data_IF_917199322170
#
_entry.id   IF_917199322170
#
_cell.length_a   1.000
_cell.length_b   1.000
_cell.length_c   1.000
_cell.angle_alpha   90.00
_cell.angle_beta   90.00
_cell.angle_gamma   90.00
#
_symmetry.space_group_name_H-M   'P 1'
#
loop_
_entity.id
_entity.type
_entity.pdbx_description
1 polymer ?
#
# COMPACT_ATOMS: atom_id res chain seq x y z
N UNK A 1 -10.35 2.57 -24.77
CA UNK A 1 -11.49 3.05 -23.78
C UNK A 1 -11.69 4.37 -23.36
N UNK A 2 -12.37 5.11 -23.57
CA UNK A 2 -12.62 6.21 -22.83
C UNK A 2 -12.70 6.11 -21.38
N UNK A 3 -11.99 7.10 -20.66
CA UNK A 3 -12.11 7.17 -19.26
C UNK A 3 -13.86 7.04 -18.88
N UNK A 4 -14.97 7.37 -19.59
CA UNK A 4 -15.85 7.06 -19.10
C UNK A 4 -16.71 6.25 -19.18
N UNK A 5 -16.41 5.61 -20.45
CA UNK A 5 -16.72 4.17 -20.38
C UNK A 5 -16.27 2.92 -19.82
N UNK A 6 -14.58 3.28 -18.85
CA UNK A 6 -14.12 2.01 -17.91
C UNK A 6 -14.82 2.64 -16.71
N UNK A 7 -15.42 3.60 -16.69
CA UNK A 7 -16.44 3.75 -15.05
C UNK A 7 -17.89 3.26 -15.01
N UNK A 8 -17.81 3.35 -16.25
CA UNK A 8 -19.56 2.77 -16.47
C UNK A 8 -19.72 1.28 -16.71
N UNK A 9 -18.00 0.43 -17.19
CA UNK A 9 -17.87 -1.04 -17.17
C UNK A 9 -17.28 -1.06 -15.84
N UNK A 10 -17.01 -0.17 -15.02
CA UNK A 10 -16.58 -0.28 -13.51
C UNK A 10 -17.92 -0.69 -12.69
N UNK A 11 -18.84 0.29 -12.64
CA UNK A 11 -19.82 0.57 -12.15
C UNK A 11 -20.90 -0.62 -12.46
N UNK A 12 -21.22 -1.13 -13.58
CA UNK A 12 -21.73 -2.25 -14.09
C UNK A 12 -21.61 -3.69 -13.61
N UNK A 13 -19.81 -3.64 -13.39
CA UNK A 13 -19.63 -4.85 -12.72
C UNK A 13 -19.32 -5.38 -11.24
N UNK A 14 -19.79 -3.83 -10.48
CA UNK A 14 -19.77 -3.61 -9.29
C UNK A 14 -21.58 -4.03 -9.01
N UNK A 15 -22.45 -3.66 -10.15
CA UNK A 15 -23.59 -3.90 -9.33
C UNK A 15 -24.10 -4.88 -9.58
N UNK A 16 -23.64 -6.21 -11.00
CA UNK A 16 -23.83 -7.58 -10.73
C UNK A 16 -23.13 -7.96 -10.16
N UNK A 17 -22.63 -7.55 -8.69
CA UNK A 17 -21.57 -8.28 -7.18
C UNK A 17 -22.93 -8.13 -6.54
N UNK A 18 -23.63 -7.37 -6.03
CA UNK A 18 -24.15 -6.73 -5.24
C UNK A 18 -23.73 -6.43 -4.24
N UNK A 19 -23.34 -7.15 -3.12
CA UNK A 19 -22.60 -7.25 -1.77
C UNK A 19 -21.19 -7.18 -1.66
N UNK A 20 -19.94 -6.45 -1.51
CA UNK A 20 -18.73 -6.36 -2.14
C UNK A 20 -18.13 -5.76 -0.61
N UNK A 21 -16.73 -6.15 -0.31
CA UNK A 21 -16.12 -5.83 0.61
C UNK A 21 -15.12 -5.16 0.17
N UNK A 22 -14.50 -4.08 0.28
CA UNK A 22 -13.12 -3.26 -0.33
C UNK A 22 -12.35 -3.36 0.41
N UNK A 23 -10.92 -4.33 0.39
CA UNK A 23 -9.76 -4.30 0.92
C UNK A 23 -8.92 -2.69 0.77
N UNK A 24 -9.05 -1.76 1.70
CA UNK A 24 -9.27 -0.64 1.63
C UNK A 24 -7.55 0.26 2.06
N UNK A 25 -6.31 0.20 1.67
CA UNK A 25 -5.79 0.90 1.87
C UNK A 25 -5.30 2.39 2.25
N UNK A 26 -6.41 3.36 1.60
CA UNK A 26 -5.94 4.30 1.28
C UNK A 26 -5.01 5.08 0.50
N UNK A 27 -4.23 3.95 -0.73
CA UNK A 27 -3.79 4.45 -1.43
C UNK A 27 -4.35 5.19 -2.69
N UNK A 28 -4.03 5.51 -3.66
CA UNK A 28 -5.29 5.83 -5.17
C UNK A 28 -6.02 4.90 -5.45
N UNK A 29 -5.55 3.86 -5.52
CA UNK A 29 -6.08 2.89 -6.39
C UNK A 29 -7.16 2.30 -5.27
N UNK A 30 -6.71 2.12 -4.22
CA UNK A 30 -7.76 1.89 -3.31
C UNK A 30 -9.24 2.35 -3.02
N UNK A 31 -8.48 3.32 -2.92
CA UNK A 31 -9.71 4.66 -2.49
C UNK A 31 -10.78 4.92 -3.78
N UNK A 32 -9.69 4.90 -4.62
CA UNK A 32 -10.92 4.87 -6.39
C UNK A 32 -11.90 4.36 -6.17
N UNK A 33 -11.63 2.82 -6.19
CA UNK A 33 -12.56 1.62 -5.71
C UNK A 33 -12.90 1.60 -5.03
N UNK A 34 -12.79 2.13 -3.50
CA UNK A 34 -13.79 2.68 -2.67
C UNK A 34 -14.93 3.52 -2.80
N UNK A 35 -14.59 4.60 -3.36
CA UNK A 35 -14.99 5.44 -3.52
C UNK A 35 -16.66 4.97 -4.79
N UNK A 36 -16.14 4.49 -5.90
CA UNK A 36 -16.59 3.85 -7.08
C UNK A 36 -17.67 3.03 -6.84
N UNK A 37 -17.15 1.87 -6.09
CA UNK A 37 -18.44 1.21 -5.48
C UNK A 37 -19.17 1.58 -4.27
N UNK A 38 -18.81 2.31 -3.32
CA UNK A 38 -19.86 2.64 -2.75
C UNK A 38 -20.75 3.97 -3.02
N UNK A 39 -20.37 4.93 -3.94
CA UNK A 39 -21.50 5.47 -4.84
C UNK A 39 -21.89 4.92 -5.88
N UNK A 40 -22.22 3.68 -6.19
CA UNK A 40 -22.83 2.77 -7.05
C UNK A 40 -23.68 2.04 -6.81
N UNK A 41 -23.43 1.31 -5.48
CA UNK A 41 -24.31 0.00 -4.80
C UNK A 41 -24.79 1.02 -3.23
N UNK A 42 -24.02 1.80 -2.93
CA UNK A 42 -24.57 2.65 -1.52
C UNK A 42 -23.83 1.94 -0.03
N UNK A 43 -23.97 2.53 0.94
CA UNK A 43 -23.62 2.10 2.34
C UNK A 43 -23.63 0.86 3.04
N UNK A 44 -24.80 0.32 2.64
CA UNK A 44 -25.63 -1.13 3.06
C UNK A 44 -24.62 -1.91 2.23
N UNK A 45 -24.29 -1.81 0.90
CA UNK A 45 -24.17 -2.92 -0.07
C UNK A 45 -22.80 -2.91 -0.33
N UNK A 46 -21.70 -1.69 -0.09
CA UNK A 46 -20.52 -1.38 0.16
C UNK A 46 -19.63 -1.54 1.48
N UNK A 47 -19.13 -2.42 2.16
CA UNK A 47 -18.12 -2.59 3.20
C UNK A 47 -16.72 -2.25 2.90
N UNK A 48 -16.08 -1.04 3.61
CA UNK A 48 -14.95 -0.93 2.93
C UNK A 48 -13.77 -1.21 4.78
N UNK A 49 -12.99 -2.40 4.03
CA UNK A 49 -12.52 -2.71 5.22
C UNK A 49 -10.61 -2.36 5.41
N UNK A 50 -10.02 -1.71 6.19
CA UNK A 50 -8.45 -2.06 6.32
C UNK A 50 -8.44 -2.79 7.26
N UNK A 51 -7.06 -3.64 6.69
CA UNK A 51 -6.50 -4.37 7.70
C UNK A 51 -5.14 -3.68 8.45
N UNK A 52 -5.43 -4.17 9.62
CA UNK A 52 -4.49 -3.16 10.35
C UNK A 52 -2.94 -4.68 10.23
N UNK A 53 -1.86 -4.21 10.62
CA UNK A 53 -0.83 -4.83 11.18
C UNK A 53 0.56 -4.40 11.36
N UNK A 54 1.19 -4.71 11.90
CA UNK A 54 2.84 -3.55 12.07
C UNK A 54 3.40 -3.06 10.96
N UNK A 55 3.03 -3.81 9.82
CA UNK A 55 3.79 -3.55 8.38
C UNK A 55 2.89 -2.17 7.51
N UNK A 56 1.70 -1.84 8.32
CA UNK A 56 1.16 -0.67 8.28
C UNK A 56 1.55 0.24 9.05
N UNK A 57 2.04 1.02 7.72
CA UNK A 57 2.41 2.58 8.86
C UNK A 57 1.39 3.37 9.61
N UNK A 58 1.43 3.99 11.33
CA UNK A 58 0.16 4.50 11.71
C UNK A 58 -0.25 6.17 11.00
N UNK A 59 0.76 6.36 10.09
CA UNK A 59 0.30 7.50 9.04
C UNK A 59 -0.48 7.11 8.13
N UNK A 60 -0.64 6.20 7.55
CA UNK A 60 -1.32 5.62 6.49
C UNK A 60 -2.75 4.55 7.11
N UNK A 61 -2.63 4.57 8.37
CA UNK A 61 -3.79 4.03 8.94
C UNK A 61 -4.69 5.37 9.48
N UNK A 62 -4.19 6.08 9.71
CA UNK A 62 -4.85 7.29 10.54
C UNK A 62 -5.35 7.98 8.70
N UNK A 63 -4.47 8.04 7.90
CA UNK A 63 -5.02 8.81 6.70
C UNK A 63 -6.22 8.05 5.96
N UNK A 64 -6.61 6.67 6.41
CA UNK A 64 -7.33 6.09 5.45
C UNK A 64 -9.07 5.97 6.89
N UNK A 65 -8.38 6.17 7.78
CA UNK A 65 -9.63 6.43 8.45
C UNK A 65 -10.38 7.92 8.38
N UNK A 66 -9.49 8.71 7.97
CA UNK A 66 -10.01 10.31 7.86
C UNK A 66 -10.53 10.21 6.76
N UNK A 67 -10.23 9.52 5.57
CA UNK A 67 -10.48 8.85 4.37
C UNK A 67 -11.96 8.83 4.40
N UNK A 68 -12.21 7.57 5.15
CA UNK A 68 -13.53 6.74 5.24
C UNK A 68 -14.50 7.38 6.24
N UNK A 69 -14.14 8.40 7.14
CA UNK A 69 -15.01 9.30 7.87
C UNK A 69 -15.42 10.38 6.92
N UNK A 70 -14.88 10.86 6.11
CA UNK A 70 -14.59 12.25 5.27
C UNK A 70 -15.49 11.90 3.93
N UNK A 71 -15.54 10.74 3.26
CA UNK A 71 -16.48 9.93 2.36
C UNK A 71 -17.61 9.12 2.91
N UNK A 72 -17.90 9.12 4.42
CA UNK A 72 -19.20 8.59 4.62
C UNK A 72 -19.47 7.00 4.24
N UNK A 73 -17.94 6.35 4.78
CA UNK A 73 -17.95 4.73 4.39
C UNK A 73 -18.48 3.99 5.66
N UNK A 74 -19.08 2.94 5.12
CA UNK A 74 -19.07 1.79 5.92
C UNK A 74 -18.00 0.78 6.19
N UNK A 75 -17.24 1.78 7.20
CA UNK A 75 -15.73 1.19 7.20
C UNK A 75 -15.76 0.48 8.74
N UNK A 76 -14.73 -0.64 8.63
CA UNK A 76 -13.85 -1.22 9.57
C UNK A 76 -12.85 -1.19 9.84
N UNK A 77 -12.26 -2.14 10.91
CA UNK A 77 -10.66 -2.80 10.53
C UNK A 77 -10.32 -4.30 10.79
N UNK A 78 -9.37 -4.58 10.00
CA UNK A 78 -9.45 -6.23 10.82
C UNK A 78 -8.08 -6.66 11.10
N UNK A 79 -7.63 -6.91 11.97
CA UNK A 79 -6.23 -7.31 12.80
C UNK A 79 -5.67 -8.63 11.25
N UNK A 80 -4.94 -8.63 10.60
CA UNK A 80 -4.26 -9.37 10.13
C UNK A 80 -2.54 -10.67 11.17
N UNK A 81 -2.50 -11.41 10.55
CA UNK A 81 -1.79 -12.42 11.33
C UNK A 81 -0.49 -12.65 10.37
N UNK A 82 -0.24 -12.14 9.89
CA UNK A 82 0.96 -12.36 8.67
C UNK A 82 2.31 -12.57 9.88
N UNK A 83 2.27 -11.75 11.21
CA UNK A 83 3.22 -11.57 11.45
C UNK A 83 3.93 -12.87 12.46
N UNK A 84 2.49 -14.10 12.71
CA UNK A 84 2.69 -15.00 13.34
C UNK A 84 3.67 -16.03 12.15
N UNK A 85 3.65 -15.88 10.92
CA UNK A 85 3.82 -16.91 9.98
C UNK A 85 5.58 -16.60 9.89
N UNK A 86 6.30 -17.73 10.24
CA UNK A 86 7.90 -17.38 9.39
C UNK A 86 7.93 -17.67 7.93
N UNK A 87 6.82 -17.55 7.50
CA UNK A 87 7.41 -17.86 6.21
C UNK A 87 7.33 -16.12 5.83
N UNK A 88 6.01 -15.34 6.20
CA UNK A 88 6.08 -13.66 6.24
C UNK A 88 7.32 -13.60 6.97
N UNK A 89 8.36 -13.79 7.97
CA UNK A 89 9.08 -13.04 8.76
C UNK A 89 10.50 -13.13 8.13
N UNK A 90 10.82 -14.34 7.36
CA UNK A 90 11.73 -14.46 6.55
C UNK A 90 12.48 -13.86 5.74
N UNK A 91 11.19 -12.68 5.10
CA UNK A 91 11.40 -11.73 4.23
C UNK A 91 11.73 -12.14 2.56
N UNK A 92 11.43 -13.20 2.43
CA UNK A 92 11.77 -13.84 0.71
C UNK A 92 10.94 -13.08 -0.50
N UNK A 93 11.31 -13.56 -1.72
CA UNK A 93 10.49 -12.91 -2.69
C UNK A 93 9.38 -12.89 -2.52
N UNK A 94 8.58 -13.95 -1.97
CA UNK A 94 6.93 -14.21 -1.88
C UNK A 94 6.35 -13.95 -0.45
N UNK A 95 7.25 -12.88 0.31
CA UNK A 95 6.48 -12.18 1.16
C UNK A 95 4.94 -11.49 1.14
N UNK A 96 5.21 -10.99 -0.17
CA UNK A 96 3.89 -10.24 -0.43
C UNK A 96 2.48 -11.49 -1.19
N UNK A 97 3.25 -12.36 -1.07
CA UNK A 97 2.10 -13.47 -1.43
C UNK A 97 1.96 -13.94 0.32
N UNK A 98 2.44 -14.07 1.05
CA UNK A 98 2.12 -14.66 2.21
C UNK A 98 1.45 -13.09 3.05
N UNK A 99 1.81 -12.03 2.77
CA UNK A 99 0.75 -11.04 3.34
C UNK A 99 -0.46 -10.88 2.78
N UNK A 100 -0.64 -11.26 1.57
CA UNK A 100 -2.16 -11.42 0.73
C UNK A 100 -2.73 -12.77 1.87
N UNK A 101 -2.22 -13.56 1.85
CA UNK A 101 -2.96 -14.97 2.67
C UNK A 101 -3.77 -14.79 3.75
N UNK A 102 -2.86 -14.16 4.71
CA UNK A 102 -3.45 -13.88 6.05
C UNK A 102 -4.46 -12.07 5.84
N UNK A 103 -4.68 -11.58 5.19
CA UNK A 103 -5.53 -10.16 4.11
C UNK A 103 -6.52 -11.06 3.62
N UNK A 104 -6.53 -12.29 3.15
CA UNK A 104 -7.43 -12.68 2.42
C UNK A 104 -8.22 -13.55 3.59
N UNK A 105 -7.47 -14.62 4.59
CA UNK A 105 -7.90 -15.61 5.61
C UNK A 105 -8.72 -14.41 6.75
N UNK A 106 -8.21 -12.66 6.75
CA UNK A 106 -9.52 -12.45 7.22
C UNK A 106 -10.44 -11.53 7.23
N UNK A 107 -10.23 -11.47 5.84
CA UNK A 107 -11.68 -11.04 5.19
C UNK A 107 -12.47 -11.86 4.98
N UNK A 108 -12.34 -12.75 4.23
CA UNK A 108 -13.29 -14.30 3.75
C UNK A 108 -14.53 -14.51 5.04
N UNK A 109 -14.27 -14.59 5.94
CA UNK A 109 -15.05 -14.85 7.09
C UNK A 109 -16.48 -13.46 7.21
N UNK A 110 -15.61 -12.56 6.20
CA UNK A 110 -16.28 -11.35 6.97
C UNK A 110 -17.38 -11.22 5.32
N UNK A 111 -16.78 -11.66 4.53
CA UNK A 111 -17.10 -11.69 2.90
C UNK A 111 -18.75 -12.89 3.22
N UNK A 112 -18.01 -14.03 3.50
CA UNK A 112 -19.31 -15.26 3.79
C UNK A 112 -20.31 -15.04 4.53
N UNK A 113 -20.27 -14.01 5.82
CA UNK A 113 -21.45 -13.93 6.40
C UNK A 113 -22.02 -12.60 5.51
N UNK A 114 -21.69 -11.81 5.22
CA UNK A 114 -22.72 -10.69 4.76
C UNK A 114 -22.87 -11.07 2.89
N UNK A 115 -22.58 -11.98 2.67
CA UNK A 115 -22.52 -12.95 1.24
C UNK A 115 -22.13 -11.92 0.24
N UNK A 116 -21.11 -11.58 0.56
CA UNK A 116 -20.06 -10.30 -0.31
C UNK A 116 -18.73 -10.52 -0.95
N UNK A 117 -18.32 -9.81 -2.27
CA UNK A 117 -17.44 -10.44 -2.93
C UNK A 117 -16.06 -9.70 -2.38
N UNK A 118 -14.86 -9.93 -2.03
CA UNK A 118 -13.83 -9.40 -1.76
C UNK A 118 -13.39 -8.71 -2.77
N UNK A 119 -13.05 -7.26 -2.75
CA UNK A 119 -12.52 -6.69 -4.32
C UNK A 119 -11.02 -5.94 -3.62
N UNK A 120 -10.13 -6.19 -4.52
CA UNK A 120 -8.72 -5.16 -4.64
C UNK A 120 -8.53 -4.26 -5.63
N UNK A 121 -8.37 -2.87 -4.94
CA UNK A 121 -7.55 -1.90 -6.23
C UNK A 121 -6.41 -2.88 -6.92
N UNK A 122 -6.54 -3.22 -7.80
CA UNK A 122 -5.21 -4.15 -8.72
C UNK A 122 -5.60 -3.61 -10.12
N UNK A 123 -4.67 -2.34 -10.57
CA UNK A 123 -4.76 -2.71 -12.28
C UNK A 123 -4.20 -3.14 -13.13
N UNK A 124 -4.50 -2.20 -14.69
CA UNK A 124 -3.75 -3.33 -15.63
C UNK A 124 -2.24 -3.33 -15.19
N UNK A 125 -1.43 -1.89 -14.75
CA UNK A 125 -0.01 -1.69 -14.77
C UNK A 125 0.28 -2.82 -13.67
N UNK A 126 -0.58 -3.59 -12.57
CA UNK A 126 -0.16 -4.12 -11.43
C UNK A 126 0.06 -5.52 -12.29
N UNK A 127 -0.49 -6.05 -13.25
CA UNK A 127 -0.04 -7.47 -13.88
C UNK A 127 0.88 -8.16 -14.53
N UNK A 128 2.39 -6.75 -14.23
CA UNK A 128 3.53 -7.55 -15.05
C UNK A 128 4.34 -8.49 -13.79
N UNK A 129 5.87 -8.45 -14.54
CA UNK A 129 6.56 -9.80 -13.75
C UNK A 129 6.58 -9.73 -11.91
N UNK A 130 6.53 -11.08 -11.42
CA UNK A 130 6.18 -11.32 -9.84
C UNK A 130 5.25 -10.76 -9.37
N UNK A 131 4.16 -11.24 -9.40
CA UNK A 131 3.13 -10.68 -8.18
C UNK A 131 2.51 -11.96 -7.63
N UNK A 132 3.44 -12.39 -6.18
CA UNK A 132 3.14 -13.03 -5.69
C UNK A 132 1.57 -13.23 -4.90
N UNK A 133 1.32 -12.04 -4.34
CA UNK A 133 0.33 -11.22 -3.50
C UNK A 133 -0.96 -11.37 -4.53
N UNK A 134 -1.08 -11.30 -5.54
CA UNK A 134 -2.40 -11.19 -6.88
C UNK A 134 -3.26 -12.43 -6.69
N UNK A 135 -1.66 -13.16 -7.18
CA UNK A 135 -2.21 -14.98 -7.41
C UNK A 135 -2.56 -15.78 -6.24
N UNK A 136 -2.20 -15.46 -4.85
CA UNK A 136 -2.85 -15.23 -3.87
C UNK A 136 -4.22 -15.29 -3.24
N UNK A 137 -4.28 -13.78 -3.92
CA UNK A 137 -5.74 -13.06 -3.63
C UNK A 137 -6.91 -13.85 -4.50
N UNK A 138 -6.02 -13.94 -5.74
CA UNK A 138 -7.26 -14.46 -6.49
C UNK A 138 -7.63 -16.14 -6.49
N UNK A 139 -6.85 -16.57 -5.78
CA UNK A 139 -6.94 -18.24 -5.68
C UNK A 139 -8.05 -18.14 -4.31
N UNK A 140 -7.61 -17.25 -3.61
CA UNK A 140 -8.94 -17.25 -2.40
C UNK A 140 -9.79 -16.27 -2.68
N UNK A 141 -10.36 -16.07 -4.39
CA UNK A 141 -11.48 -15.71 -4.78
C UNK A 141 -12.15 -13.90 -4.96
N UNK A 142 -10.77 -13.46 -4.34
CA UNK A 142 -10.64 -11.98 -4.79
C UNK A 142 -10.91 -11.50 -6.30
N UNK A 143 -11.80 -10.41 -6.36
CA UNK A 143 -11.82 -9.97 -7.74
C UNK A 143 -10.79 -8.48 -7.89
N UNK A 144 -10.82 -8.27 -8.82
CA UNK A 144 -9.86 -7.18 -9.80
C UNK A 144 -10.67 -6.13 -10.36
N UNK A 145 -11.70 -5.70 -9.91
CA UNK A 145 -12.69 -4.69 -10.83
C UNK A 145 -12.33 -3.83 -11.91
N UNK A 146 -11.00 -2.83 -11.17
CA UNK A 146 -10.56 -1.90 -12.05
C UNK A 146 -9.59 -3.10 -13.03
N UNK A 147 -9.27 -4.10 -12.97
CA UNK A 147 -8.71 -4.85 -14.57
C UNK A 147 -9.38 -5.14 -15.51
N UNK A 148 -10.73 -5.46 -14.66
CA UNK A 148 -11.81 -5.99 -15.58
C UNK A 148 -12.58 -4.68 -16.43
N UNK A 149 -12.47 -4.05 -15.92
CA UNK A 149 -13.03 -2.71 -16.41
C UNK A 149 -12.02 -1.84 -17.36
N UNK A 150 -10.29 -2.27 -17.35
CA UNK A 150 -9.48 -1.74 -18.09
C UNK A 150 -8.64 -0.38 -17.95
N UNK A 151 -8.79 -0.61 -16.73
CA UNK A 151 -7.74 0.50 -15.83
C UNK A 151 -6.57 0.73 -15.84
N UNK A 152 -5.53 1.55 -15.80
CA UNK A 152 -3.87 1.54 -15.77
C UNK A 152 -4.41 2.43 -14.28
N UNK A 153 -3.08 2.23 -14.45
CA UNK A 153 -2.83 3.34 -12.69
C UNK A 153 -2.89 5.21 -13.18
N UNK A 154 -2.74 5.68 -14.71
CA UNK A 154 -3.43 6.68 -15.29
C UNK A 154 -4.50 6.78 -15.09
N UNK A 155 -5.13 5.78 -16.02
CA UNK A 155 -6.52 6.08 -15.90
C UNK A 155 -7.03 6.24 -14.45
N UNK A 156 -6.69 5.66 -13.79
CA UNK A 156 -7.19 5.90 -11.99
C UNK A 156 -6.89 7.39 -11.42
N UNK A 157 -5.70 7.84 -11.57
CA UNK A 157 -5.29 9.20 -11.67
C UNK A 157 -6.15 10.26 -12.10
N UNK A 158 -6.25 10.54 -13.10
CA UNK A 158 -7.13 11.09 -14.32
C UNK A 158 -8.39 11.14 -13.92
N UNK A 159 -9.61 9.69 -13.84
CA UNK A 159 -10.48 9.96 -13.47
C UNK A 159 -11.05 10.34 -11.51
N UNK A 160 -10.13 9.49 -11.17
CA UNK A 160 -10.29 10.35 -9.52
C UNK A 160 -10.03 11.85 -9.36
N UNK A 161 -9.12 12.36 -10.40
CA UNK A 161 -8.85 14.02 -10.20
C UNK A 161 -10.11 14.59 -11.20
N UNK A 162 -11.15 13.53 -12.42
CA UNK A 162 -12.53 14.28 -12.86
C UNK A 162 -13.27 14.03 -11.44
N UNK A 163 -13.48 13.11 -10.69
CA UNK A 163 -14.55 12.99 -9.97
C UNK A 163 -14.17 13.62 -7.95
N UNK A 164 -12.88 14.75 -8.45
CA UNK A 164 -12.56 15.74 -7.27
C UNK A 164 -12.12 14.53 -5.59
N UNK A 165 -11.67 13.26 -5.97
CA UNK A 165 -10.82 12.86 -5.23
C UNK A 165 -9.39 13.33 -4.83
N UNK A 166 -9.27 13.34 -3.24
CA UNK A 166 -8.01 14.02 -2.76
C UNK A 166 -7.30 13.07 -2.93
N UNK A 167 -7.12 11.87 -3.05
CA UNK A 167 -6.14 10.58 -3.65
C UNK A 167 -5.55 10.64 -4.68
N UNK A 168 -6.11 11.54 -5.69
CA UNK A 168 -5.52 11.31 -7.16
C UNK A 168 -4.34 11.38 -7.65
N UNK A 169 -3.53 12.51 -7.03
CA UNK A 169 -2.10 12.39 -7.01
C UNK A 169 -1.13 11.57 -5.70
N UNK A 170 -2.04 10.88 -5.04
CA UNK A 170 -1.10 10.09 -3.99
C UNK A 170 -0.19 9.33 -4.20
N UNK A 171 1.15 9.24 -3.84
CA UNK A 171 1.93 8.80 -4.08
C UNK A 171 1.95 7.54 -3.48
N UNK A 172 2.52 6.52 -3.94
CA UNK A 172 2.58 4.80 -3.62
C UNK A 172 3.41 4.87 -2.04
N UNK A 173 2.04 4.41 -1.22
CA UNK A 173 2.83 4.19 0.34
C UNK A 173 2.86 2.72 0.26
N UNK A 174 3.64 1.82 -0.09
CA UNK A 174 4.31 0.83 0.25
C UNK A 174 4.69 0.31 1.48
N UNK A 175 3.91 -1.17 2.27
CA UNK A 175 4.27 -1.07 4.09
C UNK A 175 5.89 -1.19 3.89
N UNK A 176 5.72 -0.67 5.45
CA UNK A 176 6.68 -1.04 5.98
C UNK A 176 8.21 -2.20 5.93
N UNK A 177 7.80 -3.16 5.50
CA UNK A 177 8.10 -4.60 5.48
C UNK A 177 9.00 -4.31 4.04
N UNK A 178 8.42 -3.41 2.87
CA UNK A 178 9.32 -2.98 2.08
C UNK A 178 10.36 -2.22 2.01
N UNK A 179 10.87 -1.52 3.09
CA UNK A 179 12.59 -1.40 4.09
C UNK A 179 12.81 -2.19 4.19
N UNK A 180 13.02 -3.11 4.16
CA UNK A 180 13.65 -4.53 4.64
C UNK A 180 14.81 -5.08 2.95
N UNK A 181 15.55 -5.04 3.01
CA UNK A 181 16.31 -6.04 2.00
C UNK A 181 15.40 -7.39 1.82
N UNK A 182 15.83 -8.31 0.74
CA UNK A 182 15.05 -9.49 0.57
C UNK A 182 16.68 -10.25 1.77
N UNK A 183 15.42 -11.22 2.19
CA UNK A 183 16.42 -12.37 3.32
C UNK A 183 16.43 -11.68 4.60
N UNK A 184 16.05 -10.17 4.82
CA UNK A 184 16.02 -10.05 6.11
C UNK A 184 15.29 -9.60 6.74
N UNK A 185 15.17 -10.47 8.13
CA UNK A 185 13.98 -10.96 9.01
C UNK A 185 13.08 -9.84 9.03
N UNK A 186 11.41 -9.77 9.37
CA UNK A 186 10.78 -9.05 9.29
C UNK A 186 10.64 -9.28 10.63
N UNK A 187 10.78 -7.56 11.57
CA UNK A 187 10.57 -7.71 12.81
C UNK A 187 10.25 -6.75 13.39
N UNK A 188 9.25 -6.61 14.86
CA UNK A 188 8.81 -5.34 15.05
C UNK A 188 9.67 -4.25 15.55
N UNK A 189 10.80 -4.87 15.83
CA UNK A 189 11.95 -3.35 16.27
C UNK A 189 12.37 -2.64 14.98
N UNK A 190 12.37 -3.55 13.85
CA UNK A 190 12.74 -3.26 12.70
C UNK A 190 11.88 -2.55 11.86
N UNK A 191 10.15 -2.61 11.62
CA UNK A 191 9.48 -2.07 11.47
C UNK A 191 9.30 -0.75 12.36
N UNK A 192 9.25 -1.04 13.17
CA UNK A 192 9.00 0.68 14.43
C UNK A 192 10.21 1.39 13.98
N UNK A 193 11.76 0.87 14.09
CA UNK A 193 12.99 1.82 13.66
C UNK A 193 12.89 2.38 12.51
N UNK A 194 12.44 1.90 11.09
CA UNK A 194 11.86 2.22 10.35
C UNK A 194 10.78 3.26 10.54
N UNK A 195 9.49 3.08 11.27
CA UNK A 195 8.41 3.91 10.49
C UNK A 195 8.86 4.77 11.88
N UNK A 196 9.50 5.07 12.43
CA UNK A 196 9.85 6.16 13.83
C UNK A 196 10.91 7.33 12.83
N UNK A 197 12.39 6.93 11.85
CA UNK A 197 12.98 7.68 11.22
C UNK A 197 12.11 7.91 10.06
N UNK A 198 11.48 7.21 9.17
CA UNK A 198 10.63 7.84 8.33
C UNK A 198 9.53 9.64 8.70
N UNK A 199 8.87 9.17 9.85
CA UNK A 199 8.32 9.83 10.59
C UNK A 199 8.79 10.96 11.34
N UNK A 200 9.86 11.49 11.53
CA UNK A 200 10.65 12.23 11.75
C UNK A 200 11.39 12.65 10.90
N UNK A 201 11.56 12.18 9.19
CA UNK A 201 12.16 13.09 8.49
C UNK A 201 10.93 13.64 7.79
N UNK A 202 9.58 13.13 8.02
CA UNK A 202 8.54 13.57 7.30
C UNK A 202 8.32 15.28 8.19
N UNK A 203 8.50 15.24 9.45
CA UNK A 203 8.31 16.51 10.17
C UNK A 203 9.40 17.64 9.64
N UNK A 204 10.40 16.97 9.35
CA UNK A 204 11.53 17.71 8.55
C UNK A 204 11.14 18.38 6.78
N UNK A 205 9.93 17.80 6.74
CA UNK A 205 9.73 18.33 5.22
C UNK A 205 9.52 17.19 4.37
N UNK A 206 10.46 16.38 4.00
CA UNK A 206 10.26 15.20 3.28
C UNK A 206 9.00 14.73 3.21
N UNK A 207 8.38 14.66 2.16
CA UNK A 207 7.01 13.88 2.31
C UNK A 207 6.67 12.87 1.20
N UNK A 208 7.88 12.90 0.26
CA UNK A 208 7.68 11.09 -0.13
C UNK A 208 9.26 10.74 -0.12
N UNK A 209 9.33 9.61 0.95
CA UNK A 209 10.91 9.73 1.64
C UNK A 209 10.57 7.90 1.67
N UNK A 210 11.71 7.03 1.86
CA UNK A 210 12.06 5.59 2.02
C UNK A 210 13.59 5.82 2.97
N UNK A 211 13.43 5.27 4.20
CA UNK A 211 14.06 4.72 4.98
C UNK A 211 14.79 2.93 5.00
N UNK A 212 15.98 2.89 3.90
CA UNK A 212 16.16 1.63 4.04
C UNK A 212 16.58 0.61 4.87
N UNK A 213 16.44 -0.18 5.64
CA UNK A 213 16.79 -0.78 7.30
C UNK A 213 18.43 -1.52 6.17
N UNK A 214 19.73 -1.26 6.83
CA UNK A 214 20.79 -2.08 6.93
C UNK A 214 21.40 -2.54 7.81
N UNK A 215 21.00 -3.22 8.85
CA UNK A 215 21.23 -3.36 10.25
C UNK A 215 21.61 -2.05 10.90
N UNK A 216 22.29 -1.84 11.21
CA UNK A 216 23.09 -0.16 11.75
C UNK A 216 22.78 1.02 10.72
N UNK A 217 22.67 0.50 9.56
CA UNK A 217 22.40 1.94 8.31
C UNK A 217 20.99 1.97 8.27
N UNK A 218 20.76 3.39 8.28
CA UNK A 218 19.54 3.55 7.44
C UNK A 218 20.10 4.47 5.87
N UNK A 219 19.76 4.07 5.35
CA UNK A 219 19.56 4.51 3.32
C UNK A 219 18.31 5.23 3.32
N UNK A 220 18.72 6.42 2.80
CA UNK A 220 17.67 7.18 2.72
C UNK A 220 17.53 7.08 1.07
N UNK A 221 16.37 6.90 0.77
CA UNK A 221 15.97 7.32 -0.82
C UNK A 221 14.80 8.77 -1.06
N UNK A 222 14.96 9.35 -1.25
CA UNK A 222 14.40 11.06 -1.34
C UNK A 222 14.56 11.25 -2.80
N UNK A 223 14.17 11.82 -3.51
CA UNK A 223 12.75 12.43 -4.71
C UNK A 223 14.46 13.26 -5.10
N UNK A 224 15.11 13.08 -6.43
CA UNK A 224 15.93 14.04 -6.43
C UNK A 224 16.29 15.19 -6.47
N UNK A 225 14.86 15.58 -6.86
CA UNK A 225 14.54 17.10 -6.87
C UNK A 225 14.98 18.06 -5.15
N UNK A 226 14.97 17.12 -3.88
CA UNK A 226 15.16 17.35 -2.78
C UNK A 226 16.66 16.98 -2.33
N UNK A 227 17.21 16.39 -3.16
CA UNK A 227 18.58 15.79 -2.15
C UNK A 227 19.71 16.65 -2.08
N UNK A 228 19.35 18.35 -2.29
CA UNK A 228 19.94 19.50 -1.90
C UNK A 228 19.33 20.09 -0.07
N UNK A 229 18.42 19.69 -0.16
CA UNK A 229 17.70 20.27 0.84
C UNK A 229 18.28 18.83 2.28
N UNK A 230 18.41 17.54 1.73
CA UNK A 230 19.45 16.95 2.96
C UNK A 230 20.48 17.48 2.98
N UNK A 231 20.92 18.00 2.33
CA UNK A 231 22.63 18.92 2.57
C UNK A 231 22.64 19.85 3.89
N UNK A 232 21.13 20.54 2.82
CA UNK A 232 21.27 21.20 3.95
C UNK A 232 20.72 21.56 5.76
N UNK A 233 19.83 20.52 5.53
CA UNK A 233 19.64 19.18 7.20
C UNK A 233 20.05 18.35 7.34
N UNK A 234 21.29 18.15 7.37
CA UNK A 234 22.15 17.22 7.28
C UNK A 234 22.55 16.54 8.64
N UNK A 235 22.27 17.74 9.68
CA UNK A 235 22.84 17.56 10.98
C UNK A 235 21.21 16.81 11.83
N UNK A 236 19.90 17.70 11.56
CA UNK A 236 18.75 17.50 12.17
C UNK A 236 18.31 16.09 11.60
N UNK A 237 18.95 15.78 10.23
CA UNK A 237 18.75 14.36 9.57
C UNK A 237 19.28 13.21 10.37
N UNK A 238 20.29 13.22 10.69
CA UNK A 238 21.65 12.43 11.64
C UNK A 238 20.82 12.51 12.84
N UNK A 239 20.25 13.52 13.38
CA UNK A 239 19.99 12.84 15.01
C UNK A 239 18.49 12.59 15.05
N UNK A 240 17.70 12.87 13.90
CA UNK A 240 16.41 12.24 13.72
C UNK A 240 16.64 10.60 13.76
N UNK A 241 17.29 10.20 12.77
CA UNK A 241 17.86 8.79 12.41
C UNK A 241 18.16 8.30 13.36
N UNK A 242 19.18 8.68 14.21
CA UNK A 242 20.04 7.86 15.35
C UNK A 242 19.27 7.98 16.28
N UNK A 243 18.09 8.77 16.76
CA UNK A 243 17.39 8.49 17.81
C UNK A 243 16.26 8.04 17.21
N UNK A 244 15.88 6.92 16.19
CA UNK A 244 15.38 6.15 15.56
C UNK A 244 16.02 4.66 15.90
N UNK A 245 17.38 4.71 16.50
CA UNK A 245 17.99 3.57 16.88
C UNK A 245 19.14 3.29 15.84
N UNK A 246 19.47 3.93 14.62
CA UNK A 246 20.23 4.05 13.63
C UNK A 246 21.80 4.06 14.04
N UNK A 247 22.89 3.67 13.39
CA UNK A 247 24.26 4.35 14.22
C UNK A 247 24.85 5.32 12.77
N UNK A 248 24.23 4.68 11.76
CA UNK A 248 24.30 5.36 10.48
C UNK A 248 23.64 5.90 9.48
N UNK A 249 23.70 7.09 8.39
CA UNK A 249 22.71 7.34 7.94
C UNK A 249 23.71 7.74 7.06
N UNK A 250 23.09 7.05 5.34
CA UNK A 250 23.38 7.08 3.87
C UNK A 250 22.20 8.14 3.20
N UNK A 251 22.75 7.95 1.70
CA UNK A 251 22.31 8.74 1.01
C UNK A 251 21.94 8.13 -0.30
N UNK A 252 21.21 7.34 -0.89
CA UNK A 252 21.12 6.53 -1.95
C UNK A 252 20.87 7.60 -2.94
N UNK A 253 22.25 7.81 -4.23
CA UNK A 253 22.14 8.55 -4.94
C UNK A 253 21.53 8.93 -5.87
N UNK A 254 21.13 7.44 -6.08
CA UNK A 254 19.91 7.25 -7.42
C UNK A 254 18.67 7.85 -7.40
N UNK A 255 18.03 8.10 -5.22
CA UNK A 255 17.20 8.54 -4.98
C UNK A 255 16.10 7.65 -4.92
N UNK A 256 14.85 7.94 -4.97
CA UNK A 256 13.82 7.55 -4.76
C UNK A 256 13.02 6.78 -6.12
N UNK A 257 13.22 5.48 -6.08
CA UNK A 257 12.38 5.27 -7.48
C UNK A 257 11.50 3.64 -6.90
N UNK A 258 10.75 3.55 -7.45
CA UNK A 258 9.67 2.22 -7.61
C UNK A 258 11.03 1.18 -8.02
N UNK A 259 10.75 0.10 -6.93
CA UNK A 259 10.88 -1.81 -7.16
C UNK A 259 12.29 -1.47 -6.75
N UNK A 260 12.96 -0.86 -6.06
CA UNK A 260 14.58 -0.07 -5.96
C UNK A 260 14.72 -1.84 -5.55
N UNK A 261 14.51 -2.55 -4.66
CA UNK A 261 15.01 -3.77 -3.73
C UNK A 261 14.53 -5.24 -4.89
N UNK A 262 14.12 -4.87 -5.93
CA UNK A 262 13.58 -6.14 -6.89
C UNK A 262 14.71 -6.35 -7.92
N UNK A 263 15.84 -5.31 -7.53
CA UNK A 263 16.77 -5.60 -8.62
C UNK A 263 17.29 -6.84 -8.19
N UNK A 264 17.13 -6.95 -6.77
CA UNK A 264 17.85 -7.93 -6.36
C UNK A 264 17.56 -9.12 -6.88
N UNK A 265 16.17 -9.34 -6.93
CA UNK A 265 15.39 -10.44 -7.05
C UNK A 265 16.32 -10.97 -9.09
N UNK A 266 16.35 -10.06 -9.25
CA UNK A 266 16.90 -10.33 -10.68
C UNK A 266 18.85 -9.99 -11.41
N UNK A 267 19.45 -10.32 -10.36
CA UNK A 267 20.90 -10.27 -10.41
C UNK A 267 21.37 -10.75 -9.54
N UNK A 268 21.23 -12.34 -9.98
CA UNK A 268 22.34 -13.45 -9.99
C UNK A 268 22.32 -14.70 -10.95
N UNK A 269 22.81 -14.07 -11.95
CA UNK A 269 23.65 -15.35 -12.70
C UNK A 269 24.86 -15.02 -12.73
#
# INVERSE_FOLDING_TARGET
MSHSQQLENLQTNLERMENVIVAFSGGADSSFLAHVAHNTLGSNHCHVVTAVSPSLPKSEYQDAADLASEWGFRWSTVETSEMKSEKYLSNDSDRCGYCKEALMDSLIPIAEQESATVLLGVNLDDLGDHRPGQTVASSHGAHFPLVDAGFTKNAVRMTSQELGLRTWNKPAAPCLSSRLPYGTPVTLARLSAVEKAEKTLKQLGFSDLRVRHYDKTARLEIPISEINEVLLKREEIVAAVQSAGYLYVTLDLEGLRSGNLNQELGAYD
#
